data_IF_776262097979
#
_entry.id   IF_776262097979
#
_cell.length_a   1.000
_cell.length_b   1.000
_cell.length_c   1.000
_cell.angle_alpha   90.00
_cell.angle_beta   90.00
_cell.angle_gamma   90.00
#
_symmetry.space_group_name_H-M   'P 1'
#
loop_
_entity.id
_entity.type
_entity.pdbx_description
1 polymer ?
#
# COMPACT_ATOMS: atom_id res chain seq x y z
N UNK A 1 13.57 -11.42 20.31
CA UNK A 1 12.47 -10.80 20.55
C UNK A 1 12.51 -9.60 20.47
N UNK A 2 11.02 -8.91 20.05
CA UNK A 2 10.71 -7.43 19.91
C UNK A 2 10.55 -7.05 21.55
N UNK A 3 11.05 -5.32 21.72
CA UNK A 3 11.43 -4.57 23.44
C UNK A 3 9.34 -4.73 23.65
N UNK A 4 8.09 -4.65 22.68
CA UNK A 4 6.99 -4.35 22.91
C UNK A 4 6.17 -5.24 21.58
N UNK A 5 5.24 -5.66 21.84
CA UNK A 5 4.28 -6.48 20.64
C UNK A 5 2.82 -5.59 21.40
N UNK A 6 2.18 -5.10 20.46
CA UNK A 6 0.72 -4.68 20.62
C UNK A 6 -0.33 -5.70 19.22
N UNK A 7 -1.13 -5.95 20.22
CA UNK A 7 -2.09 -7.36 18.98
C UNK A 7 -3.58 -6.46 19.18
N UNK A 8 -4.10 -7.14 18.11
CA UNK A 8 -5.46 -6.87 17.86
C UNK A 8 -5.91 -8.15 17.43
N UNK A 9 -7.37 -8.51 18.10
CA UNK A 9 -7.69 -10.01 18.16
C UNK A 9 -9.24 -9.79 18.13
N UNK A 10 -9.94 -10.41 17.26
CA UNK A 10 -11.13 -10.46 16.90
C UNK A 10 -11.58 -12.12 17.64
N UNK A 11 -12.13 -12.00 18.41
CA UNK A 11 -13.15 -12.96 19.34
C UNK A 11 -13.95 -12.83 19.59
N UNK A 12 -15.11 -13.82 19.68
CA UNK A 12 -16.46 -13.78 19.93
C UNK A 12 -17.32 -12.76 19.57
N UNK A 13 -16.58 -12.57 17.77
CA UNK A 13 -17.22 -11.06 17.58
C UNK A 13 -16.58 -9.78 17.95
N UNK A 14 -16.11 -9.79 18.89
CA UNK A 14 -15.49 -8.56 19.43
C UNK A 14 -14.19 -7.93 19.19
N UNK A 15 -13.59 -7.16 19.14
CA UNK A 15 -12.23 -6.45 18.99
C UNK A 15 -11.92 -6.53 20.88
N UNK A 16 -10.55 -7.60 20.94
CA UNK A 16 -9.42 -7.31 22.11
C UNK A 16 -8.59 -6.66 21.85
N UNK A 17 -8.28 -5.83 22.70
CA UNK A 17 -6.41 -5.28 22.19
C UNK A 17 -5.90 -5.70 23.40
N UNK A 18 -4.41 -5.71 23.27
CA UNK A 18 -3.90 -6.44 24.13
C UNK A 18 -2.32 -5.79 24.16
N UNK A 19 -1.28 -6.14 25.03
CA UNK A 19 -0.06 -5.34 24.79
C UNK A 19 0.55 -4.43 25.86
N UNK A 20 1.36 -4.24 26.20
CA UNK A 20 2.13 -3.14 26.67
C UNK A 20 2.05 -1.74 26.14
N UNK A 21 0.69 -1.13 26.75
CA UNK A 21 0.79 0.36 26.20
C UNK A 21 0.98 0.89 26.59
N UNK A 22 1.92 0.71 28.03
CA UNK A 22 2.50 1.99 29.19
C UNK A 22 1.22 2.76 29.64
N UNK A 23 2.25 3.70 30.58
CA UNK A 23 0.85 4.59 31.31
C UNK A 23 -0.13 5.33 31.06
N UNK A 24 -1.13 5.56 31.00
CA UNK A 24 -2.55 6.51 30.04
C UNK A 24 -1.02 8.02 30.20
N UNK A 25 -0.75 8.88 28.68
CA UNK A 25 -0.45 10.46 28.82
C UNK A 25 -1.65 11.61 29.61
N UNK A 26 -1.27 12.23 30.36
CA UNK A 26 -1.93 13.47 30.89
C UNK A 26 -2.45 14.15 30.01
N UNK A 27 -2.13 13.88 28.71
CA UNK A 27 -2.51 15.05 27.75
C UNK A 27 -3.57 15.08 26.86
N UNK A 28 -4.49 13.61 27.46
CA UNK A 28 -5.99 14.13 26.89
C UNK A 28 -5.89 13.24 25.61
N UNK A 29 -4.51 12.12 24.97
CA UNK A 29 -4.57 11.73 23.70
C UNK A 29 -5.42 10.03 24.41
N UNK A 30 -5.89 9.36 23.28
CA UNK A 30 -6.68 8.63 23.54
C UNK A 30 -5.86 7.46 23.97
N UNK A 31 -6.00 6.45 25.29
CA UNK A 31 -5.29 5.25 25.79
C UNK A 31 -6.60 4.30 26.10
N UNK A 32 -6.38 2.83 25.01
CA UNK A 32 -4.38 2.93 24.73
C UNK A 32 -5.44 3.25 23.04
N UNK A 33 -4.21 3.64 22.49
CA UNK A 33 -4.57 4.29 20.80
C UNK A 33 -5.42 3.17 20.17
N UNK A 34 -5.82 2.38 19.82
CA UNK A 34 -6.52 2.00 19.57
C UNK A 34 -8.13 2.20 20.13
N UNK A 35 -9.23 1.84 19.10
CA UNK A 35 -10.50 2.12 19.45
C UNK A 35 -11.17 1.02 18.28
N UNK A 36 -12.28 0.48 18.49
CA UNK A 36 -13.51 -0.48 17.90
C UNK A 36 -14.25 0.78 17.38
N UNK A 37 -14.05 0.29 15.49
CA UNK A 37 -14.62 1.28 14.86
C UNK A 37 -15.82 0.40 14.32
N UNK A 38 -17.12 0.36 14.74
CA UNK A 38 -17.78 -0.27 14.28
C UNK A 38 -17.80 -1.93 13.94
N UNK A 39 -16.97 -3.04 14.63
CA UNK A 39 -17.16 -4.11 14.70
C UNK A 39 -16.03 -4.58 13.60
N UNK A 40 -15.98 -4.40 12.42
CA UNK A 40 -15.33 -4.44 11.24
C UNK A 40 -14.33 -3.99 10.88
N UNK A 41 -14.09 -2.68 11.83
CA UNK A 41 -12.76 -1.90 11.58
C UNK A 41 -12.09 -1.66 12.97
N UNK A 42 -10.89 -0.98 13.26
CA UNK A 42 -10.73 -0.09 14.83
C UNK A 42 -9.87 0.47 14.02
N UNK A 43 -9.53 1.79 14.73
CA UNK A 43 -8.46 2.92 14.28
C UNK A 43 -7.18 2.72 15.18
N UNK A 44 -6.68 3.76 14.79
CA UNK A 44 -5.23 3.48 15.70
C UNK A 44 -4.15 5.20 15.58
N UNK A 45 -4.97 6.01 16.55
CA UNK A 45 -4.72 7.56 16.79
C UNK A 45 -3.01 7.10 16.36
N UNK A 46 -2.42 7.74 15.39
CA UNK A 46 -1.15 8.13 15.20
C UNK A 46 -0.55 9.48 15.82
N UNK A 47 0.76 9.82 16.41
CA UNK A 47 1.15 11.40 16.96
C UNK A 47 1.64 11.85 16.37
N UNK A 48 1.00 12.11 14.63
CA UNK A 48 1.69 12.92 13.50
C UNK A 48 0.83 13.72 13.15
N UNK A 49 1.09 14.92 12.75
CA UNK A 49 0.60 15.92 11.72
C UNK A 49 0.97 15.77 10.67
N UNK A 50 0.15 15.76 9.70
CA UNK A 50 0.54 15.92 8.29
C UNK A 50 -0.10 16.64 7.43
N UNK A 51 0.44 17.47 6.58
CA UNK A 51 0.51 18.84 6.13
C UNK A 51 0.66 18.66 5.32
N UNK A 52 0.06 17.64 3.58
CA UNK A 52 0.57 17.96 2.42
C UNK A 52 0.64 18.84 1.41
N UNK A 53 0.36 19.92 1.96
CA UNK A 53 0.19 21.77 1.21
C UNK A 53 -0.68 21.58 0.28
N UNK A 54 -1.19 23.15 0.04
CA UNK A 54 -2.20 23.79 -1.04
C UNK A 54 -2.21 22.74 -2.49
N UNK A 55 -2.89 22.10 -2.95
CA UNK A 55 -3.36 20.77 -4.07
C UNK A 55 -3.01 19.49 -3.96
N UNK A 56 -2.67 19.36 -2.51
CA UNK A 56 -1.81 17.92 -2.86
C UNK A 56 -3.19 17.38 -1.41
N UNK A 57 -2.98 15.91 -1.66
CA UNK A 57 -3.78 15.37 -0.63
C UNK A 57 -3.15 14.25 -0.14
N UNK A 58 -3.51 13.64 1.21
CA UNK A 58 -2.77 12.21 1.28
C UNK A 58 -3.82 11.17 1.69
N UNK A 59 -3.04 9.97 0.75
CA UNK A 59 -3.67 9.04 0.51
C UNK A 59 -2.88 7.72 1.56
N UNK A 60 -3.34 7.01 2.68
CA UNK A 60 -3.24 6.01 3.22
C UNK A 60 -3.17 5.04 2.05
N UNK A 61 -2.78 3.45 2.72
CA UNK A 61 -2.51 2.22 1.75
C UNK A 61 -2.01 1.69 2.72
N UNK A 62 -2.71 0.13 2.46
CA UNK A 62 -1.77 -0.93 2.96
C UNK A 62 -0.65 -0.92 2.99
N UNK A 63 0.20 -1.73 3.94
CA UNK A 63 1.78 -2.06 4.06
C UNK A 63 1.74 -2.95 2.83
N UNK A 64 2.98 -3.00 1.87
CA UNK A 64 3.31 -3.80 1.09
C UNK A 64 3.41 -5.47 1.62
N UNK A 65 3.69 -5.90 2.74
CA UNK A 65 4.06 -7.04 3.57
C UNK A 65 2.52 -7.82 3.63
N UNK A 66 1.60 -7.14 3.40
CA UNK A 66 0.17 -7.37 4.07
C UNK A 66 0.03 -8.42 2.58
N UNK A 67 0.58 -8.49 1.28
CA UNK A 67 0.17 -8.96 -0.02
C UNK A 67 1.17 -10.52 -0.27
N UNK A 68 2.00 -10.33 0.69
CA UNK A 68 3.03 -11.60 0.81
C UNK A 68 2.83 -12.34 2.34
N UNK A 69 1.57 -11.77 3.23
CA UNK A 69 1.43 -12.23 4.30
C UNK A 69 1.02 -13.57 4.28
N UNK A 70 0.90 -14.69 5.36
CA UNK A 70 0.10 -15.82 4.98
C UNK A 70 -0.51 -16.44 6.18
N UNK A 71 -0.19 -15.44 7.46
CA UNK A 71 -0.32 -15.31 8.53
C UNK A 71 -1.73 -14.86 9.28
N UNK A 72 -2.33 -13.92 8.40
CA UNK A 72 -3.10 -13.14 8.74
C UNK A 72 -2.55 -12.04 9.95
N UNK A 73 -1.12 -11.60 10.15
CA UNK A 73 -0.37 -10.82 11.40
C UNK A 73 -0.66 -9.73 10.90
N UNK A 74 -0.19 -9.19 9.35
CA UNK A 74 -0.29 -8.12 9.13
C UNK A 74 -1.55 -6.94 9.14
N UNK A 75 -1.41 -5.89 9.60
CA UNK A 75 -2.41 -4.69 9.90
C UNK A 75 -2.89 -3.84 8.32
N UNK A 76 -4.10 -4.58 8.61
CA UNK A 76 -4.50 -3.94 6.84
C UNK A 76 -4.97 -2.55 6.79
N UNK A 77 -4.58 -1.25 6.92
CA UNK A 77 -5.00 -0.28 6.60
C UNK A 77 -5.61 -0.35 5.47
N UNK A 78 -6.62 0.49 5.73
CA UNK A 78 -8.04 0.61 4.85
C UNK A 78 -7.48 2.06 3.74
N UNK A 79 -7.64 1.90 2.62
CA UNK A 79 -7.13 3.62 2.21
C UNK A 79 -8.22 4.28 1.88
N UNK A 80 -7.89 5.37 2.53
CA UNK A 80 -8.19 6.48 2.40
C UNK A 80 -7.69 8.32 2.39
N UNK A 81 -8.00 8.64 1.82
CA UNK A 81 -7.82 9.86 0.67
C UNK A 81 -8.18 11.27 1.62
N UNK A 82 -7.35 11.69 2.23
CA UNK A 82 -7.84 13.30 2.77
C UNK A 82 -7.06 14.44 2.15
N UNK A 83 -7.97 15.24 1.94
CA UNK A 83 -8.36 15.99 0.94
C UNK A 83 -8.15 17.54 1.87
N UNK A 84 -7.70 18.90 1.84
CA UNK A 84 -7.90 19.71 2.74
C UNK A 84 -7.23 19.62 3.77
N UNK A 85 -6.16 19.84 4.25
CA UNK A 85 -5.79 19.66 5.43
C UNK A 85 -6.10 20.88 6.95
N UNK A 86 -6.57 19.96 7.87
CA UNK A 86 -7.02 20.54 8.98
C UNK A 86 -6.22 19.91 10.25
N UNK A 87 -5.75 20.84 11.22
CA UNK A 87 -4.75 20.40 12.12
C UNK A 87 -5.53 19.64 13.28
N UNK A 88 -5.69 18.22 12.88
CA UNK A 88 -5.79 17.27 14.00
C UNK A 88 -5.25 16.39 13.85
N UNK A 89 -5.30 15.35 15.16
CA UNK A 89 -4.35 14.36 15.30
C UNK A 89 -4.52 13.15 14.49
N UNK A 90 -3.58 12.74 13.75
CA UNK A 90 -4.83 11.53 12.53
C UNK A 90 -4.55 10.35 12.99
N UNK A 91 -5.14 9.66 12.47
CA UNK A 91 -5.30 8.11 12.92
C UNK A 91 -5.84 7.24 11.81
N UNK A 92 -5.44 6.25 11.60
CA UNK A 92 -5.31 5.32 10.14
C UNK A 92 -6.41 4.22 10.99
N UNK A 93 -7.37 4.09 10.30
CA UNK A 93 -8.83 2.80 10.19
C UNK A 93 -7.75 1.50 9.35
N UNK A 94 -7.90 0.44 10.34
CA UNK A 94 -7.50 -0.86 10.28
C UNK A 94 -8.76 -2.01 9.91
N UNK A 95 -8.81 -2.58 8.76
CA UNK A 95 -9.80 -3.66 8.41
C UNK A 95 -9.68 -4.85 9.95
N UNK A 96 -10.75 -5.05 10.81
CA UNK A 96 -10.71 -5.85 12.19
C UNK A 96 -10.12 -7.32 11.87
N UNK A 97 -9.33 -8.23 12.04
CA UNK A 97 -8.53 -9.36 11.82
C UNK A 97 -9.99 -10.15 11.86
N UNK A 98 -9.99 -11.36 11.15
CA UNK A 98 -10.98 -12.22 11.03
C UNK A 98 -10.97 -12.74 12.42
N UNK A 99 -12.16 -13.43 12.93
CA UNK A 99 -12.32 -14.28 14.26
C UNK A 99 -11.16 -15.09 14.25
N UNK A 100 -10.81 -15.47 15.32
CA UNK A 100 -9.41 -16.03 15.46
C UNK A 100 -8.31 -15.38 15.03
N UNK A 101 -8.07 -14.70 14.62
CA UNK A 101 -6.83 -13.91 14.26
C UNK A 101 -6.47 -12.48 14.56
N UNK A 102 -5.21 -12.22 14.44
CA UNK A 102 -4.30 -11.19 15.45
C UNK A 102 -3.62 -10.61 14.80
N UNK A 103 -3.82 -8.94 14.35
CA UNK A 103 -2.84 -8.48 13.65
C UNK A 103 -2.10 -7.97 14.56
N UNK A 104 -0.76 -7.94 14.26
CA UNK A 104 0.46 -7.37 15.18
C UNK A 104 0.96 -5.95 15.03
N UNK A 105 1.26 -5.28 15.72
CA UNK A 105 2.13 -4.37 15.49
C UNK A 105 3.34 -4.68 16.80
N UNK A 106 4.81 -3.91 15.81
CA UNK A 106 5.82 -3.90 16.71
C UNK A 106 7.02 -2.76 16.36
N UNK A 107 7.46 -1.98 17.43
CA UNK A 107 8.37 -0.88 17.16
C UNK A 107 9.19 -1.07 16.07
N UNK A 108 9.47 -0.33 15.22
CA UNK A 108 10.29 0.22 14.12
C UNK A 108 9.44 -0.89 13.03
N UNK A 109 8.14 -1.44 12.73
CA UNK A 109 8.11 -2.23 11.99
C UNK A 109 6.80 -1.68 10.77
N UNK A 110 7.08 -1.30 10.18
CA UNK A 110 5.90 -0.34 9.34
C UNK A 110 4.61 -0.99 8.91
N UNK A 111 3.47 -0.53 9.19
CA UNK A 111 2.14 -0.73 9.13
C UNK A 111 1.21 -0.58 8.38
N UNK A 112 1.44 0.97 7.77
CA UNK A 112 1.05 1.52 6.46
C UNK A 112 1.92 2.29 5.49
N UNK A 113 0.90 2.51 4.31
CA UNK A 113 1.96 3.78 3.33
C UNK A 113 0.93 4.65 3.61
N UNK A 114 1.74 5.86 3.60
CA UNK A 114 1.55 7.08 3.64
C UNK A 114 1.64 7.70 1.67
N UNK A 115 0.82 8.46 1.37
CA UNK A 115 1.39 8.66 -0.83
C UNK A 115 0.83 10.31 -0.57
N UNK A 116 1.76 10.82 -1.16
CA UNK A 116 1.00 12.03 -1.02
C UNK A 116 0.53 12.57 -2.87
N UNK A 117 -0.38 13.07 -3.26
CA UNK A 117 -1.20 12.88 -4.06
C UNK A 117 -1.72 13.87 -4.56
N UNK A 118 -1.83 14.44 -6.08
CA UNK A 118 -2.74 15.74 -5.83
C UNK A 118 -3.93 15.42 -5.72
N UNK A 119 -4.44 16.32 -4.90
CA UNK A 119 -5.53 16.78 -4.44
C UNK A 119 -6.94 16.29 -5.89
N UNK A 120 -6.94 16.75 -6.49
CA UNK A 120 -7.50 16.67 -8.01
C UNK A 120 -6.68 16.22 -8.73
N UNK A 121 -7.17 15.35 -9.65
CA UNK A 121 -6.67 14.94 -10.81
C UNK A 121 -7.81 14.87 -12.01
N UNK A 122 -7.64 15.60 -13.25
CA UNK A 122 -8.62 15.85 -14.32
C UNK A 122 -8.22 15.09 -15.50
N UNK A 123 -8.39 13.58 -15.50
CA UNK A 123 -8.19 12.58 -17.27
C UNK A 123 -9.47 12.98 -17.56
N UNK A 124 -9.57 13.64 -19.12
CA UNK A 124 -10.16 13.74 -19.52
C UNK A 124 -9.91 12.03 -20.74
N UNK A 125 -10.84 10.96 -20.63
CA UNK A 125 -10.50 9.89 -21.05
C UNK A 125 -10.93 9.62 -22.93
N UNK A 126 -10.06 9.50 -23.63
CA UNK A 126 -10.08 9.65 -25.23
C UNK A 126 -10.48 7.97 -25.63
N UNK A 127 -10.73 8.09 -26.68
CA UNK A 127 -10.37 6.39 -27.13
C UNK A 127 -9.23 6.86 -28.07
N UNK A 128 -8.30 5.53 -28.35
CA UNK A 128 -7.59 5.72 -29.43
C UNK A 128 -7.93 6.21 -30.80
N UNK A 129 -7.35 6.91 -31.29
CA UNK A 129 -7.24 7.23 -33.26
C UNK A 129 -6.75 5.91 -33.83
N UNK A 130 -7.06 6.24 -34.89
CA UNK A 130 -6.54 5.09 -35.80
C UNK A 130 -4.84 5.38 -35.88
N UNK A 131 -4.17 6.47 -35.74
CA UNK A 131 -2.85 6.62 -35.85
C UNK A 131 -2.51 5.96 -34.47
N UNK A 132 -2.63 6.20 -32.92
CA UNK A 132 -2.51 5.81 -32.08
C UNK A 132 -2.56 4.31 -31.69
N UNK A 133 -4.23 3.90 -32.03
CA UNK A 133 -4.15 2.72 -32.46
C UNK A 133 -3.09 1.62 -33.22
N UNK A 134 -2.34 2.25 -34.67
CA UNK A 134 -1.78 1.78 -35.38
C UNK A 134 0.00 1.73 -34.85
N UNK A 135 0.35 2.95 -34.02
CA UNK A 135 1.58 2.92 -33.38
C UNK A 135 1.74 2.14 -32.08
N UNK A 136 0.35 1.80 -31.57
CA UNK A 136 0.31 0.72 -30.37
C UNK A 136 0.34 -0.28 -30.44
N UNK A 137 -0.20 -0.76 -31.85
CA UNK A 137 -0.06 -2.16 -32.07
C UNK A 137 1.61 -2.67 -33.29
N UNK A 138 2.14 -1.67 -33.50
CA UNK A 138 3.23 -1.49 -34.09
C UNK A 138 4.24 -1.84 -32.71
N UNK A 139 3.94 -1.14 -31.70
CA UNK A 139 4.97 -1.63 -30.73
C UNK A 139 4.63 -2.80 -30.07
N UNK A 140 3.00 -3.26 -29.76
CA UNK A 140 2.97 -4.65 -29.62
C UNK A 140 4.05 -5.76 -30.21
N UNK A 141 3.90 -5.50 -31.27
CA UNK A 141 4.08 -6.54 -32.23
C UNK A 141 5.77 -6.79 -32.21
N UNK A 142 6.51 -5.54 -32.11
CA UNK A 142 7.88 -5.15 -31.87
C UNK A 142 7.98 -5.62 -30.49
N UNK A 143 7.49 -5.74 -29.47
CA UNK A 143 7.68 -6.04 -28.03
C UNK A 143 7.66 -7.61 -28.30
N UNK A 144 6.66 -8.58 -28.91
CA UNK A 144 6.53 -9.94 -29.45
C UNK A 144 7.40 -10.39 -29.75
N UNK A 145 7.68 -9.49 -31.04
CA UNK A 145 8.95 -10.50 -32.03
C UNK A 145 10.24 -9.88 -31.09
N UNK A 146 10.57 -9.11 -29.81
CA UNK A 146 11.97 -8.93 -29.63
C UNK A 146 11.77 -9.90 -28.18
N UNK A 147 10.95 -10.11 -27.66
CA UNK A 147 10.03 -10.93 -26.28
C UNK A 147 11.09 -12.07 -25.75
N UNK A 148 12.10 -12.58 -26.87
CA UNK A 148 12.62 -14.25 -26.54
C UNK A 148 13.94 -13.32 -25.92
N UNK A 149 14.77 -12.43 -26.82
CA UNK A 149 15.94 -11.58 -26.97
C UNK A 149 15.48 -10.72 -25.13
N UNK A 150 14.61 -10.31 -24.93
CA UNK A 150 14.67 -9.17 -24.10
C UNK A 150 14.53 -9.97 -22.64
N UNK A 151 13.75 -10.88 -23.07
CA UNK A 151 13.85 -12.02 -21.80
C UNK A 151 14.85 -13.56 -21.80
N UNK A 152 16.11 -13.18 -22.21
CA UNK A 152 16.71 -14.29 -22.47
C UNK A 152 17.07 -15.13 -21.05
N UNK A 153 17.49 -13.87 -20.25
CA UNK A 153 18.23 -13.79 -18.68
C UNK A 153 17.44 -14.15 -17.44
N UNK A 154 16.12 -13.97 -17.73
CA UNK A 154 14.74 -13.64 -17.08
C UNK A 154 13.65 -14.29 -17.07
N UNK A 155 13.51 -15.91 -16.99
CA UNK A 155 11.89 -17.15 -16.78
C UNK A 155 11.92 -17.17 -15.90
N UNK A 156 10.58 -16.90 -14.98
CA UNK A 156 10.31 -18.06 -13.63
C UNK A 156 8.44 -18.32 -14.55
N UNK A 157 8.55 -19.51 -14.26
CA UNK A 157 7.19 -20.52 -14.90
C UNK A 157 6.71 -20.56 -13.42
N UNK A 158 5.51 -20.31 -13.37
CA UNK A 158 4.63 -20.36 -12.39
C UNK A 158 4.00 -21.70 -12.49
N UNK A 159 3.51 -22.26 -10.88
CA UNK A 159 2.71 -23.72 -10.87
C UNK A 159 1.64 -23.74 -11.96
N UNK A 160 1.32 -22.88 -12.27
CA UNK A 160 0.04 -23.24 -13.57
C UNK A 160 1.21 -22.90 -14.67
N UNK A 161 2.11 -23.35 -14.79
CA UNK A 161 3.02 -23.39 -16.22
C UNK A 161 2.63 -22.06 -17.13
N UNK A 162 2.59 -20.87 -16.26
CA UNK A 162 2.88 -19.81 -17.00
C UNK A 162 3.97 -18.85 -16.98
N UNK A 163 4.71 -18.66 -18.41
CA UNK A 163 6.06 -18.08 -18.23
C UNK A 163 5.94 -16.63 -17.97
N UNK A 164 6.92 -15.53 -16.61
CA UNK A 164 6.86 -14.68 -16.49
C UNK A 164 8.12 -14.17 -16.82
N UNK A 165 8.33 -12.91 -17.62
CA UNK A 165 9.61 -12.76 -17.75
C UNK A 165 10.35 -11.27 -17.27
N UNK A 166 11.15 -10.72 -17.31
CA UNK A 166 11.53 -9.34 -17.15
C UNK A 166 11.62 -8.23 -18.32
N UNK A 167 11.20 -8.69 -19.06
CA UNK A 167 10.97 -8.09 -20.65
C UNK A 167 11.00 -6.38 -20.43
N UNK A 168 9.60 -6.06 -19.44
CA UNK A 168 9.78 -4.49 -19.35
C UNK A 168 10.66 -3.91 -18.58
N UNK A 169 11.22 -4.57 -17.88
CA UNK A 169 12.45 -3.89 -16.73
C UNK A 169 13.74 -3.52 -18.10
N UNK A 170 13.41 -4.69 -19.03
CA UNK A 170 15.05 -4.60 -19.67
C UNK A 170 14.76 -3.64 -21.01
N UNK A 171 13.22 -3.14 -22.07
CA UNK A 171 12.34 -2.35 -22.23
C UNK A 171 13.54 -0.85 -21.87
N UNK A 172 13.35 -0.32 -20.40
CA UNK A 172 13.52 0.47 -19.46
C UNK A 172 14.48 1.24 -19.37
N UNK A 173 15.43 0.02 -19.13
CA UNK A 173 16.86 -0.17 -19.17
C UNK A 173 17.40 0.24 -20.35
N UNK A 174 17.29 -0.30 -21.53
CA UNK A 174 17.58 0.15 -22.97
C UNK A 174 17.26 1.74 -23.11
N UNK A 175 16.20 2.03 -23.06
CA UNK A 175 15.54 3.37 -22.95
C UNK A 175 16.27 4.46 -21.94
N UNK A 176 16.50 4.47 -20.79
CA UNK A 176 17.56 5.11 -19.99
C UNK A 176 18.73 5.06 -20.93
N UNK A 177 19.16 3.92 -21.48
CA UNK A 177 20.78 4.04 -21.73
C UNK A 177 20.85 4.97 -23.40
N UNK A 178 19.78 4.58 -23.79
CA UNK A 178 19.63 5.62 -25.09
C UNK A 178 19.56 7.34 -24.75
N UNK A 179 18.87 7.43 -23.67
CA UNK A 179 18.49 8.76 -23.27
C UNK A 179 19.84 9.67 -22.64
N UNK A 180 21.12 8.26 -22.15
CA UNK A 180 22.26 9.11 -21.65
C UNK A 180 23.21 9.28 -22.26
N UNK A 181 22.98 8.87 -23.48
CA UNK A 181 24.62 8.53 -24.96
C UNK A 181 23.81 9.58 -26.00
N UNK A 182 22.85 10.19 -25.71
CA UNK A 182 22.47 11.30 -26.43
C UNK A 182 22.22 12.83 -25.92
#
# INVERSE_FOLDING_TARGET
>A
PYDNELSVTTRDGGLIFEGDFGPAPETGVLWPPFRNFGGNFYTYQILLDLNPGEGWAIRTEPHPRFYTDRTDTVPIAVPALLRHWWPMMFFIVFKSPAEGRTHIFRPGEPFAQIIVVPEEADYALAEMDEEEAAERELKARRIHESRQTLSADTHWTSASNTVFDGTYRHILRAAKAKKSAG
#
